data_IF_486458742287
#
_entry.id   IF_486458742287
#
_cell.length_a   1.000
_cell.length_b   1.000
_cell.length_c   1.000
_cell.angle_alpha   90.00
_cell.angle_beta   90.00
_cell.angle_gamma   90.00
#
_symmetry.space_group_name_H-M   'P 1'
#
loop_
_entity.id
_entity.type
_entity.pdbx_description
1 polymer ?
#
# COMPACT_ATOMS: atom_id res chain seq x y z
N UNK A 1 -65.95 -12.05 -69.09
CA UNK A 1 -65.96 -13.01 -68.03
C UNK A 1 -64.97 -12.03 -67.32
N UNK A 2 -65.40 -11.93 -65.95
CA UNK A 2 -64.45 -11.54 -64.91
C UNK A 2 -63.46 -12.63 -64.49
N UNK A 3 -62.24 -12.86 -64.46
CA UNK A 3 -61.32 -14.00 -63.65
C UNK A 3 -60.92 -13.32 -62.83
N UNK A 4 -61.93 -14.28 -61.48
CA UNK A 4 -62.09 -13.87 -60.10
C UNK A 4 -60.44 -14.64 -59.32
N UNK A 5 -59.96 -13.38 -59.07
CA UNK A 5 -58.74 -13.69 -58.49
C UNK A 5 -58.57 -14.42 -57.78
N UNK A 6 -58.03 -15.82 -57.67
CA UNK A 6 -57.08 -16.83 -56.56
C UNK A 6 -56.97 -16.56 -55.42
N UNK A 7 -56.17 -15.40 -55.00
CA UNK A 7 -55.70 -14.91 -54.61
C UNK A 7 -57.19 -14.12 -53.48
N UNK A 8 -58.35 -14.64 -53.61
CA UNK A 8 -59.28 -14.07 -52.45
C UNK A 8 -59.49 -15.64 -52.07
N UNK A 9 -59.22 -16.94 -52.73
CA UNK A 9 -59.40 -17.59 -52.03
C UNK A 9 -58.13 -18.89 -50.22
N UNK A 10 -56.95 -18.12 -51.06
CA UNK A 10 -56.19 -18.56 -49.71
C UNK A 10 -56.16 -16.93 -48.88
N UNK A 11 -56.95 -16.20 -48.57
CA UNK A 11 -57.40 -15.71 -47.84
C UNK A 11 -58.23 -15.32 -46.51
N UNK A 12 -58.74 -16.77 -45.86
CA UNK A 12 -59.08 -17.27 -44.58
C UNK A 12 -58.26 -17.28 -44.10
N UNK A 13 -56.87 -18.37 -43.83
CA UNK A 13 -55.91 -18.57 -43.26
C UNK A 13 -54.92 -18.06 -42.62
N UNK A 14 -54.51 -16.78 -43.47
CA UNK A 14 -53.23 -15.84 -43.49
C UNK A 14 -53.73 -14.40 -42.30
N UNK A 15 -54.93 -14.62 -42.45
CA UNK A 15 -55.49 -12.91 -41.51
C UNK A 15 -56.60 -13.28 -40.49
N UNK A 16 -55.76 -14.14 -40.05
CA UNK A 16 -57.00 -14.01 -38.33
C UNK A 16 -56.72 -12.70 -37.81
N UNK A 17 -58.01 -12.22 -37.55
CA UNK A 17 -58.09 -10.47 -37.79
C UNK A 17 -57.29 -10.39 -35.98
N UNK A 18 -56.59 -9.96 -35.48
CA UNK A 18 -56.40 -9.85 -33.79
C UNK A 18 -57.84 -9.23 -33.49
N UNK A 19 -58.66 -10.02 -32.90
CA UNK A 19 -59.45 -9.24 -31.94
C UNK A 19 -58.27 -8.85 -30.74
N UNK A 20 -58.88 -7.63 -30.42
CA UNK A 20 -58.03 -7.08 -29.51
C UNK A 20 -58.85 -7.26 -27.87
N UNK A 21 -58.20 -8.10 -27.18
CA UNK A 21 -58.85 -8.88 -25.59
C UNK A 21 -59.05 -10.58 -25.96
N UNK A 22 -58.76 -10.90 -26.92
CA UNK A 22 -59.72 -12.74 -26.65
C UNK A 22 -59.44 -13.44 -25.68
N UNK A 23 -59.71 -13.74 -24.67
CA UNK A 23 -59.27 -14.79 -23.72
C UNK A 23 -59.72 -16.20 -23.90
N UNK A 24 -58.86 -17.03 -24.52
CA UNK A 24 -59.75 -18.40 -24.08
C UNK A 24 -59.01 -19.29 -23.28
N UNK A 25 -60.15 -19.93 -22.60
CA UNK A 25 -60.52 -20.65 -21.61
C UNK A 25 -60.63 -21.96 -22.11
N UNK A 26 -59.69 -23.05 -21.60
CA UNK A 26 -59.67 -24.34 -22.10
C UNK A 26 -59.40 -25.07 -20.90
N UNK A 27 -60.27 -25.48 -19.98
CA UNK A 27 -60.21 -25.92 -18.82
C UNK A 27 -59.75 -25.08 -17.98
N UNK A 28 -58.51 -25.71 -16.93
CA UNK A 28 -58.16 -24.56 -15.80
C UNK A 28 -56.88 -23.73 -16.41
N UNK A 29 -56.75 -23.87 -17.55
CA UNK A 29 -55.91 -22.76 -18.05
C UNK A 29 -56.65 -21.95 -19.11
N UNK A 30 -56.23 -20.51 -18.93
CA UNK A 30 -56.80 -19.49 -19.12
C UNK A 30 -55.71 -18.83 -19.93
N UNK A 31 -55.61 -18.19 -21.47
CA UNK A 31 -54.82 -17.94 -22.02
C UNK A 31 -55.47 -16.19 -22.67
N UNK A 32 -54.47 -15.58 -21.79
CA UNK A 32 -54.78 -13.75 -22.31
C UNK A 32 -53.33 -13.49 -23.42
N UNK A 33 -53.72 -12.82 -24.55
CA UNK A 33 -52.97 -12.36 -25.66
C UNK A 33 -52.49 -10.96 -25.37
N UNK A 34 -51.41 -10.70 -25.23
CA UNK A 34 -50.94 -9.17 -24.83
C UNK A 34 -50.14 -8.44 -26.16
N UNK A 35 -49.40 -8.66 -26.82
CA UNK A 35 -48.94 -8.20 -28.01
C UNK A 35 -48.78 -9.33 -28.64
N UNK A 36 -48.95 -8.60 -30.57
CA UNK A 36 -48.33 -9.25 -31.76
C UNK A 36 -47.61 -8.43 -32.34
N UNK A 37 -46.42 -8.13 -32.94
CA UNK A 37 -45.85 -7.81 -33.68
C UNK A 37 -45.34 -8.89 -34.69
N UNK A 38 -44.47 -7.99 -35.65
CA UNK A 38 -44.06 -8.75 -37.08
C UNK A 38 -42.60 -9.43 -36.61
N UNK A 39 -42.13 -9.23 -35.28
CA UNK A 39 -41.02 -10.29 -34.31
C UNK A 39 -41.46 -11.44 -34.03
N UNK A 40 -42.79 -11.50 -33.65
CA UNK A 40 -43.33 -12.82 -32.99
C UNK A 40 -45.08 -12.05 -32.33
N UNK A 41 -45.08 -12.98 -31.12
CA UNK A 41 -46.70 -12.85 -30.47
C UNK A 41 -46.28 -13.45 -29.14
N UNK A 42 -47.16 -12.82 -27.94
CA UNK A 42 -46.81 -12.88 -26.80
C UNK A 42 -47.93 -13.16 -25.92
N UNK A 43 -47.95 -13.89 -25.38
CA UNK A 43 -49.42 -14.28 -24.38
C UNK A 43 -49.10 -14.68 -22.66
N UNK A 44 -50.26 -14.20 -22.07
CA UNK A 44 -49.88 -14.76 -20.61
C UNK A 44 -50.74 -15.92 -20.43
N UNK A 45 -50.20 -17.02 -19.79
CA UNK A 45 -51.11 -18.34 -19.53
C UNK A 45 -50.80 -18.47 -17.99
N UNK A 46 -52.26 -18.08 -17.46
CA UNK A 46 -52.74 -18.56 -16.17
C UNK A 46 -53.62 -19.54 -16.03
N UNK A 47 -52.78 -21.03 -15.31
CA UNK A 47 -53.16 -22.03 -14.98
C UNK A 47 -53.67 -21.62 -13.41
N UNK A 48 -54.77 -21.85 -13.39
CA UNK A 48 -55.65 -22.25 -12.25
C UNK A 48 -54.81 -23.03 -11.21
N UNK A 49 -54.80 -22.01 -10.40
CA UNK A 49 -54.11 -22.69 -8.86
C UNK A 49 -54.31 -23.14 -8.25
N UNK A 50 -53.58 -24.87 -8.24
CA UNK A 50 -54.08 -25.72 -6.91
C UNK A 50 -54.80 -25.20 -5.69
N UNK A 51 -55.90 -25.58 -5.21
CA UNK A 51 -56.21 -25.17 -3.87
C UNK A 51 -55.28 -26.05 -2.69
N UNK A 52 -54.64 -26.62 -3.10
CA UNK A 52 -53.23 -27.68 -2.45
C UNK A 52 -52.22 -27.53 -2.22
N UNK A 53 -51.74 -26.10 -2.40
CA UNK A 53 -50.44 -26.08 -1.33
C UNK A 53 -51.05 -24.69 -0.43
N UNK A 54 -50.37 -25.59 0.23
CA UNK A 54 -50.73 -24.49 1.95
C UNK A 54 -50.07 -22.93 1.99
N UNK A 55 -50.86 -22.48 2.46
CA UNK A 55 -50.75 -20.28 2.94
C UNK A 55 -48.98 -20.45 3.18
N UNK A 56 -48.30 -21.81 3.65
CA UNK A 56 -46.96 -21.51 4.20
C UNK A 56 -45.88 -21.53 2.89
N UNK A 57 -45.23 -21.00 1.69
CA UNK A 57 -44.79 -20.25 0.94
C UNK A 57 -44.38 -19.09 1.78
N UNK A 58 -42.98 -19.58 2.17
CA UNK A 58 -42.06 -18.61 2.96
C UNK A 58 -42.29 -17.19 1.67
N UNK A 59 -42.82 -16.23 2.03
CA UNK A 59 -42.66 -15.09 1.34
C UNK A 59 -41.30 -14.55 1.63
N UNK A 60 -40.46 -15.24 0.33
CA UNK A 60 -39.24 -14.55 0.65
C UNK A 60 -39.29 -12.90 0.23
N UNK A 61 -38.76 -12.31 1.48
CA UNK A 61 -38.94 -11.15 1.81
C UNK A 61 -38.02 -10.81 1.25
N UNK A 62 -38.43 -10.32 -0.22
CA UNK A 62 -37.55 -9.50 -1.16
C UNK A 62 -36.52 -8.60 -0.34
N UNK A 63 -35.20 -8.58 -0.72
CA UNK A 63 -34.14 -7.66 0.20
C UNK A 63 -34.91 -6.56 -0.21
N UNK A 64 -34.92 -5.76 1.43
CA UNK A 64 -35.36 -4.52 1.83
C UNK A 64 -35.16 -3.75 0.90
N UNK A 65 -35.56 -3.58 -0.16
CA UNK A 65 -35.36 -2.14 -1.49
C UNK A 65 -34.46 -1.35 -0.55
N UNK A 66 -32.69 -0.70 -0.30
CA UNK A 66 -32.26 -0.30 -0.15
C UNK A 66 -32.50 1.19 -0.72
N UNK A 67 -32.79 1.94 -0.13
CA UNK A 67 -32.62 3.45 -0.78
C UNK A 67 -31.21 3.47 -1.87
N UNK A 68 -31.19 4.23 -2.55
CA UNK A 68 -30.15 3.76 -3.86
C UNK A 68 -28.85 4.94 -3.04
N UNK A 69 -28.17 4.74 -2.39
CA UNK A 69 -27.30 5.55 -1.94
C UNK A 69 -27.19 6.35 -2.96
N UNK A 70 -26.96 7.92 -2.28
CA UNK A 70 -26.37 8.96 -3.28
C UNK A 70 -25.36 9.52 -3.50
N UNK A 71 -25.23 9.33 -4.70
CA UNK A 71 -23.83 10.21 -5.18
C UNK A 71 -22.86 10.75 -4.39
N UNK A 72 -22.68 11.43 -3.66
CA UNK A 72 -22.46 12.31 -2.68
C UNK A 72 -21.33 11.02 -1.57
N UNK A 73 -22.95 10.01 -0.86
CA UNK A 73 -22.21 9.02 -0.18
C UNK A 73 -21.42 8.15 -0.77
N UNK A 74 -21.68 8.06 -2.27
CA UNK A 74 -20.71 7.11 -2.50
C UNK A 74 -19.34 7.27 -3.16
N UNK A 75 -19.03 8.78 -3.28
CA UNK A 75 -18.09 9.35 -3.56
C UNK A 75 -17.57 9.66 -1.89
N UNK A 76 -18.18 10.03 -1.07
CA UNK A 76 -17.55 10.37 0.53
C UNK A 76 -16.47 8.30 1.01
N UNK A 77 -17.34 7.63 0.21
CA UNK A 77 -16.74 6.24 0.40
C UNK A 77 -15.44 5.88 -0.24
N UNK A 78 -16.12 6.35 -1.05
CA UNK A 78 -14.23 6.39 -2.08
C UNK A 78 -13.36 6.71 -1.37
N UNK A 79 -13.59 8.23 -0.96
CA UNK A 79 -12.61 9.49 -0.59
C UNK A 79 -11.96 8.57 0.36
N UNK A 80 -12.82 7.68 1.75
CA UNK A 80 -12.28 7.67 2.61
C UNK A 80 -11.48 6.41 2.98
N UNK A 81 -11.83 5.29 1.59
CA UNK A 81 -10.99 4.43 1.21
C UNK A 81 -9.71 4.76 0.59
N UNK A 82 -9.25 5.83 -0.39
CA UNK A 82 -8.82 6.62 -0.57
C UNK A 82 -7.68 7.12 -0.02
N UNK A 83 -8.20 7.67 1.72
CA UNK A 83 -7.22 8.72 2.50
C UNK A 83 -6.65 7.20 3.57
N UNK A 84 -7.46 6.09 3.76
CA UNK A 84 -6.78 5.28 4.10
C UNK A 84 -5.43 4.48 3.38
N UNK A 85 -5.47 4.21 2.43
CA UNK A 85 -4.56 3.83 1.22
C UNK A 85 -3.28 4.73 1.36
N UNK A 86 -3.68 6.21 1.14
CA UNK A 86 -2.44 7.18 1.30
C UNK A 86 -1.69 7.11 2.95
N UNK A 87 -3.05 6.78 3.55
CA UNK A 87 -2.47 7.00 5.30
C UNK A 87 -0.98 5.41 5.02
N UNK A 88 -1.54 4.65 5.06
CA UNK A 88 -0.61 3.27 4.95
C UNK A 88 0.56 3.19 4.28
N UNK A 89 0.46 4.25 3.00
CA UNK A 89 1.65 4.73 2.05
C UNK A 89 2.70 5.67 2.82
N UNK A 90 1.71 6.77 3.58
CA UNK A 90 2.90 8.08 4.37
C UNK A 90 3.35 7.18 5.42
N UNK A 91 2.62 5.76 6.09
CA UNK A 91 3.64 5.40 7.38
C UNK A 91 4.52 4.63 6.78
N UNK A 92 4.31 3.67 5.54
CA UNK A 92 5.68 3.14 4.78
C UNK A 92 6.55 3.93 4.46
N UNK A 93 6.62 5.13 3.93
CA UNK A 93 7.17 5.92 3.44
C UNK A 93 8.00 6.92 5.02
N UNK A 94 7.39 7.13 5.81
CA UNK A 94 7.94 7.35 7.09
C UNK A 94 9.27 6.21 7.74
N UNK A 95 8.63 5.27 7.76
CA UNK A 95 9.68 4.27 8.19
C UNK A 95 10.99 3.87 7.12
N UNK A 96 10.64 4.09 5.95
CA UNK A 96 11.90 4.64 5.16
C UNK A 96 12.74 5.22 5.10
N UNK A 97 11.70 6.67 5.36
CA UNK A 97 13.11 7.92 5.68
C UNK A 97 13.55 7.55 6.82
N UNK A 98 12.56 7.39 7.83
CA UNK A 98 13.64 6.64 9.32
C UNK A 98 14.96 5.58 9.32
N UNK A 99 14.56 4.78 8.53
CA UNK A 99 15.49 3.59 8.38
C UNK A 99 17.11 4.39 7.55
N UNK A 100 16.62 5.49 6.32
CA UNK A 100 17.57 6.19 5.46
C UNK A 100 18.10 6.71 6.39
N UNK A 101 17.82 7.77 7.58
CA UNK A 101 18.36 8.72 8.53
C UNK A 101 19.32 7.82 8.96
N UNK A 102 19.10 7.08 9.60
CA UNK A 102 19.82 5.61 10.52
C UNK A 102 20.76 5.34 9.84
N UNK A 103 20.74 5.39 8.43
CA UNK A 103 21.81 3.98 7.51
C UNK A 103 22.81 5.79 7.70
N UNK A 104 22.66 6.95 7.18
CA UNK A 104 23.01 8.31 7.26
C UNK A 104 24.23 8.53 8.75
N UNK A 105 23.41 8.54 9.93
CA UNK A 105 23.62 8.80 11.44
C UNK A 105 25.05 7.94 11.65
N UNK A 106 24.58 6.38 10.65
CA UNK A 106 26.10 5.48 11.66
C UNK A 106 26.90 5.36 10.82
N UNK A 107 26.91 6.14 9.20
CA UNK A 107 28.24 6.03 8.81
C UNK A 107 28.83 7.61 9.30
N UNK A 108 27.77 8.27 9.26
CA UNK A 108 28.86 9.97 9.69
C UNK A 108 29.33 9.54 11.39
N UNK A 109 28.60 8.44 12.10
CA UNK A 109 29.49 8.26 13.55
C UNK A 109 30.68 7.55 13.30
N UNK A 110 30.73 6.85 12.52
CA UNK A 110 32.22 5.52 11.96
C UNK A 110 33.15 6.67 11.66
N UNK A 111 32.76 7.67 10.80
CA UNK A 111 33.78 8.81 10.46
C UNK A 111 34.20 9.97 11.80
N UNK A 112 33.19 9.99 11.98
CA UNK A 112 33.98 10.78 13.55
C UNK A 112 34.31 10.18 14.46
N UNK A 113 34.26 8.85 14.82
CA UNK A 113 35.08 7.87 15.61
C UNK A 113 36.51 7.58 15.13
N UNK A 114 36.55 7.49 13.39
CA UNK A 114 38.01 7.25 12.74
C UNK A 114 39.02 8.21 12.85
N UNK A 115 38.01 9.60 13.03
CA UNK A 115 38.90 11.04 12.90
C UNK A 115 39.02 11.25 14.55
N UNK A 116 38.17 10.95 15.51
CA UNK A 116 38.89 11.09 16.94
C UNK A 116 39.74 10.17 17.54
N UNK A 117 39.73 8.54 16.68
CA UNK A 117 40.85 7.72 16.57
C UNK A 117 42.08 8.41 16.66
N UNK A 118 42.21 8.80 15.16
CA UNK A 118 43.53 9.65 14.75
C UNK A 118 43.71 10.58 15.71
N UNK A 119 43.14 11.76 16.02
CA UNK A 119 43.24 12.55 16.45
C UNK A 119 43.90 11.94 17.87
N UNK A 120 43.37 11.38 18.47
CA UNK A 120 43.93 10.92 19.93
C UNK A 120 45.35 10.42 20.02
N UNK A 121 45.30 9.41 19.17
CA UNK A 121 46.69 8.93 18.68
C UNK A 121 47.83 9.41 18.44
N UNK A 122 47.47 10.57 17.72
CA UNK A 122 48.39 12.12 17.31
C UNK A 122 48.64 12.77 18.18
N UNK A 123 47.70 13.29 19.58
CA UNK A 123 48.27 14.00 20.30
C UNK A 123 48.27 13.19 21.17
N UNK A 124 48.51 11.77 21.44
CA UNK A 124 49.50 10.68 22.51
C UNK A 124 50.76 10.85 21.88
N UNK A 125 51.13 10.56 20.74
CA UNK A 125 52.28 10.32 20.24
C UNK A 125 53.25 11.49 20.49
N UNK A 126 52.49 12.53 20.36
CA UNK A 126 53.44 14.11 20.48
C UNK A 126 53.40 14.35 21.75
N UNK A 127 52.92 14.13 22.60
CA UNK A 127 53.06 14.00 24.50
C UNK A 127 54.33 13.10 24.64
N UNK A 128 54.38 11.75 24.18
CA UNK A 128 55.78 11.12 24.17
C UNK A 128 56.72 11.66 23.55
N UNK A 129 56.42 12.22 22.26
CA UNK A 129 57.85 12.66 21.73
C UNK A 129 58.61 13.86 22.54
N UNK A 130 57.80 14.58 23.48
CA UNK A 130 58.12 16.23 23.85
C UNK A 130 59.05 15.31 24.84
N UNK A 131 57.93 14.54 25.86
CA UNK A 131 58.48 14.11 26.55
C UNK A 131 59.61 13.50 26.56
N UNK A 132 59.93 12.15 25.99
CA UNK A 132 61.47 11.91 25.42
C UNK A 132 62.12 12.92 25.23
N UNK A 133 61.91 13.91 24.48
CA UNK A 133 62.80 14.91 24.33
C UNK A 133 63.24 15.70 25.50
N UNK A 134 62.23 16.45 26.17
CA UNK A 134 62.69 16.59 27.57
C UNK A 134 63.79 15.77 28.59
N UNK A 135 63.79 14.92 28.77
CA UNK A 135 64.20 13.97 29.11
C UNK A 135 65.68 13.54 28.67
N UNK A 136 65.65 13.32 27.59
CA UNK A 136 67.06 13.77 26.70
C UNK A 136 67.74 14.89 26.74
N UNK A 137 67.56 16.25 26.83
CA UNK A 137 67.64 17.07 26.80
C UNK A 137 68.21 17.62 28.56
N UNK A 138 67.34 16.88 29.99
CA UNK A 138 68.04 17.22 30.75
C UNK A 138 69.13 16.50 31.40
N UNK A 139 68.96 15.16 30.71
CA UNK A 139 70.38 13.90 30.89
C UNK A 139 71.75 14.63 30.27
N UNK A 140 71.52 15.63 28.97
CA UNK A 140 72.26 15.71 28.27
C UNK A 140 72.98 17.13 29.06
N UNK A 141 72.36 18.18 29.92
CA UNK A 141 72.52 19.16 30.80
C UNK A 141 73.36 18.29 32.30
N UNK A 142 72.63 17.11 32.51
CA UNK A 142 73.19 16.76 33.73
C UNK A 142 74.67 15.58 33.85
N UNK A 143 75.20 15.69 32.08
CA UNK A 143 76.46 14.96 32.05
C UNK A 143 77.70 15.99 32.99
N UNK A 144 78.25 14.96 33.55
CA UNK A 144 79.32 15.64 34.38
C UNK A 144 80.52 16.03 33.39
N UNK A 145 80.94 17.34 33.24
CA UNK A 145 82.10 17.34 32.18
C UNK A 145 83.36 16.76 32.89
N UNK A 146 83.99 15.59 32.36
CA UNK A 146 84.62 14.98 32.21
C UNK A 146 86.05 15.56 32.45
N UNK A 147 86.11 16.90 32.29
CA UNK A 147 87.26 17.54 32.25
C UNK A 147 87.27 18.74 33.21
N UNK A 148 87.15 17.92 34.56
CA UNK A 148 87.59 19.12 35.56
C UNK A 148 88.65 18.53 35.66
N UNK A 149 89.75 19.76 36.15
CA UNK A 149 91.14 19.26 36.39
C UNK A 149 91.49 18.88 38.20
N UNK A 150 91.88 17.57 37.82
CA UNK A 150 92.49 17.14 38.76
C UNK A 150 93.31 17.95 39.54
N UNK A 151 92.99 18.84 41.11
CA UNK A 151 93.86 19.96 41.26
C UNK A 151 95.56 19.09 42.02
N UNK A 152 96.07 19.43 41.52
CA UNK A 152 97.36 18.66 42.17
C UNK A 152 97.43 19.21 43.91
N UNK A 153 97.36 18.46 44.78
CA UNK A 153 98.06 18.58 45.93
C UNK A 153 99.38 18.50 46.19
N UNK A 154 99.79 19.36 46.13
CA UNK A 154 101.46 19.42 46.43
C UNK A 154 101.78 18.22 48.00
N UNK A 155 101.95 17.56 47.97
CA UNK A 155 102.49 16.49 49.12
C UNK A 155 104.22 17.47 49.08
N UNK A 156 104.28 18.55 50.23
CA UNK A 156 105.33 18.98 50.39
C UNK A 156 104.50 19.30 51.93
N UNK A 157 105.48 18.38 53.23
CA UNK A 157 105.47 18.64 54.25
C UNK A 157 105.68 17.11 55.17
N UNK A 158 106.42 17.34 56.13
CA UNK A 158 107.01 16.16 57.19
C UNK A 158 107.86 15.16 56.31
N UNK A 159 109.28 15.96 56.23
CA UNK A 159 110.16 15.41 57.54
C UNK A 159 110.41 15.38 58.60
N UNK A 160 110.62 13.60 59.10
CA UNK A 160 111.40 13.60 59.65
C UNK A 160 112.06 12.15 59.61
#
# INVERSE_FOLDING_TARGET
MKELSVLSLICSCFYSQPHPNTIYQYGDMEVKQLDKRASGQSFEVILKSPSDLSPESPVLSSPPKRKDTSLEELQKRLEAAEERRKTQEAQVLKQLAERREHEREVLHKALEENNNFSRLAEEKLNYKMELSKEIREALSSRKPSVNAPISSRSESELKN
#
